data_IF_223943951766
#
_entry.id   IF_223943951766
#
_cell.length_a   1.000
_cell.length_b   1.000
_cell.length_c   1.000
_cell.angle_alpha   90.00
_cell.angle_beta   90.00
_cell.angle_gamma   90.00
#
_symmetry.space_group_name_H-M   'P 1'
#
loop_
_entity.id
_entity.type
_entity.pdbx_description
1 polymer ?
#
# COMPACT_ATOMS: atom_id res chain seq x y z
N UNK A 1 30.13 14.65 -2.32
CA UNK A 1 29.14 14.71 -1.38
C UNK A 1 27.97 13.85 -2.54
N UNK A 2 27.53 13.74 -2.90
CA UNK A 2 26.68 13.30 -3.46
C UNK A 2 26.42 12.34 -4.01
N UNK A 3 27.90 11.37 -3.86
CA UNK A 3 28.28 9.91 -4.06
C UNK A 3 28.30 9.58 -3.20
N UNK A 4 28.60 9.90 -2.12
CA UNK A 4 28.67 9.25 -0.93
C UNK A 4 27.19 8.43 -0.25
N UNK A 5 26.09 9.58 -0.86
CA UNK A 5 25.04 9.03 -0.02
C UNK A 5 24.05 8.09 -1.30
N UNK A 6 24.91 7.83 -2.63
CA UNK A 6 24.31 6.77 -3.31
C UNK A 6 25.38 5.49 -3.14
N UNK A 7 26.13 5.42 -2.41
CA UNK A 7 26.60 4.05 -2.02
C UNK A 7 26.19 3.78 -0.70
N UNK A 8 25.86 4.30 -0.37
CA UNK A 8 24.87 3.85 1.55
C UNK A 8 23.79 2.67 0.95
N UNK A 9 23.08 3.09 -0.19
CA UNK A 9 22.06 2.09 -0.67
C UNK A 9 21.91 2.20 -2.33
N UNK A 10 22.61 1.63 -2.98
CA UNK A 10 23.18 1.70 -4.15
C UNK A 10 21.32 1.48 -5.25
N UNK A 11 21.73 2.58 -5.67
CA UNK A 11 20.90 2.41 -7.60
C UNK A 11 21.99 1.44 -8.54
N UNK A 12 21.87 0.65 -8.72
CA UNK A 12 22.32 -0.54 -9.53
C UNK A 12 20.87 -1.01 -10.89
N UNK A 13 20.85 -0.16 -11.96
CA UNK A 13 19.94 -0.34 -12.68
C UNK A 13 21.19 -1.29 -13.88
N UNK A 14 20.79 -2.39 -13.87
CA UNK A 14 21.29 -3.60 -14.37
C UNK A 14 20.40 -3.33 -15.70
N UNK A 15 20.86 -2.57 -17.01
CA UNK A 15 20.22 -3.50 -18.24
C UNK A 15 20.93 -4.74 -18.94
N UNK A 16 19.40 -5.39 -18.80
CA UNK A 16 19.76 -6.69 -19.83
C UNK A 16 19.61 -6.66 -21.12
N UNK A 17 20.49 -6.46 -21.44
CA UNK A 17 20.56 -7.22 -23.20
C UNK A 17 19.73 -8.54 -23.42
N UNK A 18 19.09 -8.60 -23.89
CA UNK A 18 17.86 -9.90 -24.57
C UNK A 18 19.26 -10.90 -24.85
N UNK A 19 19.45 -12.15 -24.84
CA UNK A 19 20.01 -13.32 -25.26
C UNK A 19 18.89 -14.15 -26.34
N UNK A 20 19.14 -14.35 -27.34
CA UNK A 20 18.61 -14.95 -28.25
C UNK A 20 18.16 -16.30 -28.06
N UNK A 21 17.02 -16.66 -28.30
CA UNK A 21 16.13 -18.01 -28.87
C UNK A 21 16.94 -19.23 -29.59
N UNK A 22 17.32 -20.40 -29.32
CA UNK A 22 17.94 -21.71 -30.43
C UNK A 22 16.72 -22.50 -29.88
N UNK A 23 16.09 -22.64 -31.10
CA UNK A 23 14.71 -23.94 -31.33
C UNK A 23 15.89 -24.95 -31.11
N UNK A 24 15.45 -26.04 -30.81
CA UNK A 24 15.48 -27.52 -30.82
C UNK A 24 14.49 -28.26 -31.13
N UNK A 25 13.65 -28.84 -31.81
CA UNK A 25 12.44 -30.08 -31.23
C UNK A 25 13.16 -31.33 -31.78
N UNK A 26 13.06 -32.36 -31.14
CA UNK A 26 13.01 -33.59 -31.36
C UNK A 26 12.26 -34.18 -30.20
N UNK A 27 11.40 -35.33 -30.61
CA UNK A 27 10.26 -35.67 -29.71
C UNK A 27 10.41 -37.48 -30.01
N UNK A 28 9.69 -38.05 -29.52
CA UNK A 28 9.61 -39.25 -29.61
C UNK A 28 10.12 -39.91 -27.71
N UNK A 29 9.43 -40.71 -26.62
CA UNK A 29 7.94 -41.64 -26.88
C UNK A 29 7.75 -42.06 -25.57
N UNK A 30 6.41 -42.50 -25.32
CA UNK A 30 5.64 -42.72 -24.21
C UNK A 30 6.29 -44.40 -24.00
N UNK A 31 5.94 -44.47 -22.72
CA UNK A 31 5.78 -45.64 -22.06
C UNK A 31 5.37 -45.95 -20.37
N UNK A 32 4.27 -46.32 -20.11
CA UNK A 32 3.66 -46.67 -19.21
C UNK A 32 4.57 -47.99 -18.51
N UNK A 33 4.73 -48.06 -17.20
CA UNK A 33 4.22 -49.07 -16.14
C UNK A 33 4.60 -48.55 -14.76
N UNK A 34 3.78 -49.96 -14.17
CA UNK A 34 3.33 -49.95 -12.87
C UNK A 34 3.38 -50.61 -11.95
N UNK A 35 3.36 -50.20 -10.50
CA UNK A 35 3.31 -50.98 -9.10
C UNK A 35 4.56 -51.50 -8.71
N UNK A 36 4.09 -51.51 -7.23
CA UNK A 36 4.41 -52.21 -5.86
C UNK A 36 5.01 -51.38 -5.18
N UNK A 37 4.59 -51.01 -3.87
CA UNK A 37 4.02 -51.55 -2.54
C UNK A 37 5.20 -52.53 -1.75
N UNK A 38 4.59 -51.88 -0.52
CA UNK A 38 5.07 -52.90 0.74
C UNK A 38 6.08 -52.64 1.83
N UNK A 39 6.52 -52.14 2.88
CA UNK A 39 6.18 -52.27 4.08
C UNK A 39 5.96 -51.37 5.00
N UNK A 40 4.76 -51.53 5.85
CA UNK A 40 4.30 -52.06 6.79
C UNK A 40 5.05 -52.73 7.88
N UNK A 41 5.42 -52.68 9.16
CA UNK A 41 4.55 -51.70 9.87
C UNK A 41 4.73 -52.66 11.72
N UNK A 42 4.23 -51.57 12.85
CA UNK A 42 3.81 -52.10 13.62
C UNK A 42 4.91 -51.52 15.02
N UNK A 43 4.22 -50.90 16.47
CA UNK A 43 2.96 -51.04 16.63
C UNK A 43 2.50 -50.83 18.40
N UNK A 44 2.05 -50.08 18.49
CA UNK A 44 1.79 -50.08 20.30
C UNK A 44 1.13 -48.80 20.89
N UNK A 45 0.34 -48.09 21.50
CA UNK A 45 -0.95 -48.36 21.75
C UNK A 45 -1.57 -48.07 23.09
N UNK A 46 -2.51 -47.52 23.66
CA UNK A 46 -3.61 -47.01 24.69
C UNK A 46 -4.68 -46.37 23.89
N UNK A 47 -5.99 -47.82 24.29
CA UNK A 47 -7.43 -47.41 24.25
C UNK A 47 -8.02 -46.73 25.46
N UNK A 48 -9.26 -45.94 25.57
CA UNK A 48 -10.21 -46.63 24.83
C UNK A 48 -11.11 -44.73 24.69
N UNK A 49 -12.23 -44.97 23.86
CA UNK A 49 -13.62 -45.43 24.12
C UNK A 49 -14.43 -43.88 24.46
N UNK A 50 -15.75 -43.72 23.45
CA UNK A 50 -16.79 -44.53 23.16
C UNK A 50 -17.12 -43.83 21.93
N UNK A 51 -18.34 -44.72 21.26
CA UNK A 51 -19.20 -43.90 20.48
C UNK A 51 -20.28 -45.51 20.28
N UNK A 52 -21.68 -45.69 19.54
CA UNK A 52 -22.44 -44.53 18.80
C UNK A 52 -23.72 -44.70 18.60
N UNK A 53 -24.24 -43.60 17.81
CA UNK A 53 -25.08 -44.40 16.72
C UNK A 53 -26.30 -42.93 16.34
N UNK A 54 -26.59 -43.49 14.80
CA UNK A 54 -27.32 -42.25 14.06
C UNK A 54 -28.94 -43.75 13.94
N UNK A 55 -30.32 -43.46 13.90
CA UNK A 55 -30.59 -44.07 12.69
C UNK A 55 -31.49 -43.57 11.32
N UNK A 56 -31.58 -44.08 10.43
CA UNK A 56 -32.21 -44.22 9.09
C UNK A 56 -33.47 -45.05 8.73
N UNK A 57 -34.69 -44.93 8.19
CA UNK A 57 -35.12 -44.30 7.19
C UNK A 57 -36.94 -44.49 7.11
N UNK A 58 -37.31 -43.92 5.71
CA UNK A 58 -38.52 -44.08 4.91
C UNK A 58 -39.35 -42.76 4.63
N UNK A 59 -39.48 -42.59 3.20
CA UNK A 59 -39.65 -43.40 1.72
C UNK A 59 -40.40 -42.07 0.96
N UNK A 60 -40.10 -41.90 -0.28
CA UNK A 60 -41.29 -42.86 -1.63
C UNK A 60 -40.11 -42.36 -2.34
N UNK A 61 -40.45 -43.15 -3.57
CA UNK A 61 -39.52 -42.38 -5.04
C UNK A 61 -40.39 -41.85 -6.33
N UNK A 62 -39.79 -40.89 -6.75
CA UNK A 62 -40.17 -41.37 -8.53
C UNK A 62 -38.92 -40.58 -9.37
N UNK A 63 -38.39 -40.95 -10.12
CA UNK A 63 -37.89 -40.55 -11.38
C UNK A 63 -38.55 -40.28 -12.70
N UNK A 64 -38.23 -39.52 -13.42
CA UNK A 64 -39.17 -39.45 -14.87
C UNK A 64 -39.11 -37.56 -15.33
N UNK A 65 -37.43 -37.94 -15.85
CA UNK A 65 -37.25 -37.48 -17.32
C UNK A 65 -37.94 -38.31 -18.16
N UNK A 66 -38.75 -37.22 -19.34
CA UNK A 66 -39.05 -37.33 -20.80
C UNK A 66 -38.60 -36.02 -21.61
N UNK A 67 -37.65 -35.95 -22.33
CA UNK A 67 -37.79 -35.41 -23.88
C UNK A 67 -39.31 -36.26 -24.69
N UNK A 68 -39.69 -34.97 -26.03
CA UNK A 68 -40.09 -35.46 -26.81
C UNK A 68 -40.03 -34.21 -27.97
N UNK A 69 -39.51 -34.59 -28.91
CA UNK A 69 -39.62 -33.60 -30.31
C UNK A 69 -40.52 -32.98 -31.03
N UNK A 70 -40.24 -32.00 -31.30
CA UNK A 70 -40.34 -31.35 -32.56
C UNK A 70 -41.76 -31.76 -33.65
N UNK A 71 -42.49 -30.68 -34.28
CA UNK A 71 -42.91 -30.66 -35.55
C UNK A 71 -43.41 -29.63 -35.90
N UNK A 72 -43.43 -28.89 -36.85
CA UNK A 72 -43.90 -28.09 -37.74
C UNK A 72 -45.46 -28.01 -37.88
N UNK A 73 -46.03 -26.74 -38.03
CA UNK A 73 -46.99 -26.34 -38.80
C UNK A 73 -46.94 -25.05 -39.30
N UNK A 74 -46.93 -24.43 -40.64
CA UNK A 74 -47.49 -23.51 -40.61
C UNK A 74 -48.88 -23.42 -40.96
N UNK A 75 -49.43 -21.97 -40.45
CA UNK A 75 -50.26 -21.88 -41.81
C UNK A 75 -50.35 -20.01 -41.99
N UNK A 76 -50.34 -19.70 -42.96
CA UNK A 76 -50.29 -18.62 -43.66
C UNK A 76 -52.26 -18.10 -43.82
N UNK A 77 -52.39 -16.66 -43.70
CA UNK A 77 -53.86 -16.38 -44.00
C UNK A 77 -53.94 -15.00 -43.57
N UNK A 78 -53.08 -13.39 -44.03
CA UNK A 78 -54.26 -12.64 -44.58
C UNK A 78 -54.84 -11.87 -43.68
N UNK A 79 -53.85 -10.39 -43.58
CA UNK A 79 -54.49 -9.34 -43.36
C UNK A 79 -56.19 -8.75 -43.23
N UNK A 80 -56.26 -7.74 -42.00
CA UNK A 80 -57.62 -6.93 -42.35
C UNK A 80 -56.86 -6.06 -41.14
N UNK A 81 -56.88 -4.68 -41.73
CA UNK A 81 -56.66 -3.40 -41.48
C UNK A 81 -57.97 -2.85 -39.91
N UNK A 82 -57.71 -2.34 -39.05
CA UNK A 82 -58.23 -1.26 -38.48
C UNK A 82 -57.51 -0.31 -37.78
N UNK A 83 -57.24 0.83 -38.08
CA UNK A 83 -56.33 1.90 -37.55
C UNK A 83 -56.69 2.51 -36.40
N UNK A 84 -55.96 3.86 -36.21
CA UNK A 84 -55.39 4.44 -34.87
C UNK A 84 -55.81 4.27 -33.53
N UNK A 85 -55.22 4.46 -32.90
CA UNK A 85 -55.07 5.52 -31.65
C UNK A 85 -53.57 5.67 -31.05
N UNK A 86 -52.96 6.76 -31.36
CA UNK A 86 -51.66 7.65 -30.88
C UNK A 86 -51.66 7.61 -29.20
N UNK A 87 -50.24 6.04 -29.03
CA UNK A 87 -50.00 6.33 -27.97
C UNK A 87 -48.94 5.85 -27.39
N UNK A 88 -48.17 6.94 -27.05
CA UNK A 88 -46.69 7.22 -26.27
C UNK A 88 -45.50 6.16 -26.58
N UNK A 89 -44.93 6.80 -27.40
CA UNK A 89 -43.80 6.15 -27.88
C UNK A 89 -43.10 6.10 -26.51
N UNK A 90 -43.35 5.30 -25.57
CA UNK A 90 -41.73 5.05 -24.23
C UNK A 90 -40.43 4.40 -24.72
N UNK A 91 -40.10 5.88 -25.00
CA UNK A 91 -38.51 5.10 -25.21
C UNK A 91 -37.64 4.34 -24.49
N UNK A 92 -37.85 2.90 -24.25
CA UNK A 92 -37.32 1.99 -23.89
C UNK A 92 -36.09 1.91 -24.60
N UNK A 93 -35.07 2.99 -23.91
CA UNK A 93 -34.02 2.44 -24.12
C UNK A 93 -33.31 3.04 -22.46
N UNK A 94 -33.18 1.54 -21.47
CA UNK A 94 -31.84 1.32 -20.62
C UNK A 94 -31.67 0.30 -20.62
N UNK A 95 -30.80 -0.14 -21.01
CA UNK A 95 -30.24 -1.48 -20.81
C UNK A 95 -29.93 -2.18 -19.37
N UNK A 96 -30.69 -2.53 -18.70
CA UNK A 96 -31.04 -2.75 -17.64
C UNK A 96 -29.64 -3.42 -16.53
N UNK A 97 -29.18 -2.71 -15.79
CA UNK A 97 -27.85 -2.97 -15.19
C UNK A 97 -28.11 -4.67 -14.58
N UNK A 98 -26.64 -5.19 -15.01
CA UNK A 98 -26.57 -6.46 -14.61
C UNK A 98 -27.12 -7.06 -13.44
N UNK A 99 -27.44 -7.72 -12.31
CA UNK A 99 -27.52 -7.61 -10.88
C UNK A 99 -25.83 -8.61 -10.52
N UNK A 100 -25.27 -9.29 -11.30
CA UNK A 100 -24.16 -9.75 -10.90
C UNK A 100 -22.85 -8.34 -10.89
N UNK A 101 -23.05 -7.14 -11.02
CA UNK A 101 -22.20 -6.42 -10.76
C UNK A 101 -22.22 -5.58 -9.38
N UNK A 102 -23.03 -6.37 -8.51
CA UNK A 102 -23.80 -5.66 -7.14
C UNK A 102 -23.48 -6.69 -5.97
N UNK A 103 -22.76 -8.43 -6.83
CA UNK A 103 -22.30 -9.11 -5.47
C UNK A 103 -20.75 -8.95 -4.89
N UNK A 104 -20.62 -8.62 -4.24
CA UNK A 104 -19.46 -8.23 -3.68
C UNK A 104 -18.76 -10.00 -3.14
N UNK A 105 -18.05 -11.06 -3.71
CA UNK A 105 -17.65 -12.02 -3.37
C UNK A 105 -16.17 -12.01 -2.60
N UNK A 106 -16.49 -11.66 -0.89
CA UNK A 106 -15.74 -11.65 -0.80
C UNK A 106 -14.47 -12.36 -0.83
N UNK A 107 -12.93 -11.79 -1.01
CA UNK A 107 -11.75 -12.45 -1.25
C UNK A 107 -11.07 -13.13 0.08
N UNK A 108 -10.83 -14.05 -0.16
CA UNK A 108 -9.82 -15.33 0.87
C UNK A 108 -9.55 -14.59 1.38
N UNK A 109 -8.26 -13.56 1.14
CA UNK A 109 -7.22 -12.72 1.48
C UNK A 109 -7.73 -11.99 2.92
N UNK A 110 -9.31 -10.91 2.78
CA UNK A 110 -9.68 -10.61 3.63
C UNK A 110 -10.21 -11.53 5.06
N UNK A 111 -10.79 -12.18 5.03
CA UNK A 111 -10.84 -13.51 5.94
C UNK A 111 -9.84 -13.63 6.52
N UNK A 112 -8.74 -14.06 6.13
CA UNK A 112 -7.43 -14.45 6.25
C UNK A 112 -6.38 -12.58 7.32
N UNK A 113 -6.86 -11.76 6.93
CA UNK A 113 -5.85 -10.50 7.38
C UNK A 113 -5.76 -10.53 9.13
N UNK A 114 -4.80 -10.66 9.31
CA UNK A 114 -4.80 -9.66 11.07
C UNK A 114 -5.04 -8.42 11.41
N UNK A 115 -4.92 -7.49 10.69
CA UNK A 115 -5.78 -6.04 10.73
C UNK A 115 -6.65 -6.12 10.21
N UNK A 116 -7.59 -5.41 10.78
CA UNK A 116 -8.77 -4.51 10.00
C UNK A 116 -8.75 -2.94 10.01
N UNK A 117 -8.70 -2.13 9.44
CA UNK A 117 -9.34 -1.13 9.34
C UNK A 117 -10.10 -0.87 9.33
N UNK A 118 -10.74 0.59 9.71
CA UNK A 118 -11.97 0.82 9.47
C UNK A 118 -12.34 1.68 8.72
N UNK A 119 -13.69 1.18 7.60
CA UNK A 119 -13.38 2.05 6.31
C UNK A 119 -14.20 2.97 6.34
N UNK A 120 -13.86 4.07 6.26
CA UNK A 120 -14.55 5.53 5.74
C UNK A 120 -15.75 5.21 5.78
N UNK A 121 -16.82 5.86 6.42
CA UNK A 121 -18.05 6.42 5.45
C UNK A 121 -18.49 6.74 4.31
N UNK A 122 -19.08 6.08 3.72
CA UNK A 122 -19.64 6.88 2.70
C UNK A 122 -20.47 8.07 2.93
N UNK A 123 -19.84 9.30 2.33
CA UNK A 123 -20.34 10.71 2.59
C UNK A 123 -21.58 10.64 0.84
N UNK A 124 -22.28 11.61 1.21
CA UNK A 124 -22.44 11.98 -0.24
C UNK A 124 -21.90 12.70 -1.24
N UNK A 125 -21.13 13.66 -0.50
CA UNK A 125 -19.92 14.52 -1.42
C UNK A 125 -18.76 14.86 -0.74
N UNK A 126 -17.62 13.97 -1.26
CA UNK A 126 -16.13 14.21 -1.15
C UNK A 126 -15.41 15.34 -2.06
N UNK A 127 -14.53 15.72 -1.98
CA UNK A 127 -13.59 16.81 -2.38
C UNK A 127 -12.21 16.97 -1.69
N UNK A 128 -11.62 16.73 -2.39
CA UNK A 128 -9.93 17.60 -2.48
C UNK A 128 -9.38 18.38 -3.28
N UNK A 129 -8.72 19.46 -2.65
CA UNK A 129 -8.00 20.59 -3.65
C UNK A 129 -6.50 19.80 -3.51
N UNK A 130 -6.17 20.12 -5.23
CA UNK A 130 -4.10 20.18 -5.19
C UNK A 130 -3.57 20.95 -4.56
N UNK A 131 -2.95 20.88 -4.05
CA UNK A 131 -2.26 22.06 -3.32
C UNK A 131 -1.29 22.98 -4.47
N UNK A 132 -0.80 22.55 -5.93
CA UNK A 132 0.34 22.76 -6.54
C UNK A 132 -0.84 23.22 -7.47
N UNK A 133 -1.78 22.89 -7.84
CA UNK A 133 -2.58 23.40 -9.55
C UNK A 133 -4.16 24.05 -9.01
N UNK A 134 -4.12 24.09 -7.91
CA UNK A 134 -5.77 24.73 -7.65
C UNK A 134 -7.15 23.98 -7.93
N UNK A 135 -6.91 22.89 -8.33
CA UNK A 135 -7.50 21.64 -8.99
C UNK A 135 -8.38 21.21 -7.73
N UNK A 136 -9.96 21.72 -8.03
CA UNK A 136 -10.91 20.57 -7.15
C UNK A 136 -11.28 19.56 -7.41
N UNK A 137 -11.20 18.58 -6.43
CA UNK A 137 -11.62 17.20 -7.63
C UNK A 137 -12.62 16.84 -6.54
N UNK A 138 -13.94 17.05 -6.89
CA UNK A 138 -15.18 16.55 -6.02
C UNK A 138 -16.21 15.32 -6.80
N UNK A 139 -16.56 14.56 -5.88
CA UNK A 139 -17.13 13.27 -5.92
C UNK A 139 -18.20 12.91 -5.40
N UNK A 140 -19.74 13.25 -5.99
CA UNK A 140 -20.94 13.23 -5.38
C UNK A 140 -21.53 11.42 -5.91
N UNK A 141 -21.81 11.33 -4.13
CA UNK A 141 -22.16 9.46 -4.45
C UNK A 141 -23.91 9.85 -4.05
N UNK A 142 -24.66 9.24 -5.45
CA UNK A 142 -25.52 9.18 -5.60
C UNK A 142 -26.44 7.73 -5.10
N UNK A 143 -27.31 7.83 -4.22
CA UNK A 143 -28.27 6.75 -4.21
C UNK A 143 -29.04 6.37 -5.59
N UNK A 144 -28.75 5.50 -6.28
CA UNK A 144 -29.72 5.38 -8.08
C UNK A 144 -30.64 5.09 -7.02
N UNK A 145 -31.95 4.33 -7.88
CA UNK A 145 -32.83 3.86 -7.80
C UNK A 145 -33.13 2.44 -7.47
N UNK A 146 -32.17 1.63 -7.44
CA UNK A 146 -32.19 0.10 -7.34
C UNK A 146 -30.91 -0.33 -6.00
N UNK A 147 -30.82 0.65 -5.22
CA UNK A 147 -29.45 0.58 -4.27
C UNK A 147 -28.57 0.16 -4.54
N UNK A 148 -28.19 0.64 -5.45
CA UNK A 148 -26.57 0.74 -5.89
C UNK A 148 -25.97 2.34 -6.30
N UNK A 149 -25.24 2.25 -5.24
CA UNK A 149 -24.43 4.15 -5.33
C UNK A 149 -23.72 4.51 -6.48
N UNK A 150 -23.94 4.85 -7.12
CA UNK A 150 -23.26 6.03 -8.29
C UNK A 150 -22.15 6.87 -8.17
N UNK A 151 -21.10 7.17 -8.28
CA UNK A 151 -20.42 8.39 -7.82
C UNK A 151 -20.01 9.35 -9.04
N UNK A 152 -20.36 9.95 -8.94
CA UNK A 152 -20.21 11.27 -10.09
C UNK A 152 -19.23 11.94 -9.61
N UNK A 153 -18.22 12.19 -10.74
CA UNK A 153 -16.85 12.69 -10.26
C UNK A 153 -16.60 13.86 -10.98
N UNK A 154 -16.18 14.98 -10.75
CA UNK A 154 -16.06 16.68 -11.36
C UNK A 154 -14.98 16.95 -10.98
N UNK A 155 -13.96 17.59 -12.07
CA UNK A 155 -12.83 18.38 -11.49
C UNK A 155 -12.61 19.92 -11.74
N UNK A 156 -12.64 20.74 -10.85
CA UNK A 156 -13.15 21.86 -11.16
C UNK A 156 -11.66 22.74 -10.77
N UNK A 157 -11.15 23.88 -12.03
CA UNK A 157 -10.26 24.54 -11.41
C UNK A 157 -10.66 26.36 -11.60
N UNK A 158 -11.01 27.04 -11.01
CA UNK A 158 -10.70 28.19 -10.64
C UNK A 158 -12.35 28.29 -10.85
N UNK A 159 -13.24 27.98 -10.10
CA UNK A 159 -14.68 27.42 -10.38
C UNK A 159 -15.21 27.01 -11.72
N UNK A 160 -14.32 27.05 -12.68
CA UNK A 160 -14.87 26.25 -13.71
C UNK A 160 -14.61 24.75 -13.94
N UNK A 161 -15.82 24.02 -14.31
CA UNK A 161 -15.76 22.41 -14.46
C UNK A 161 -14.52 21.83 -15.86
N UNK A 162 -13.42 21.22 -15.57
CA UNK A 162 -12.54 20.66 -16.77
C UNK A 162 -13.50 19.66 -17.03
N UNK A 163 -13.70 18.51 -16.00
CA UNK A 163 -14.50 17.30 -16.79
C UNK A 163 -15.03 16.56 -15.99
N UNK A 164 -15.97 16.04 -16.45
CA UNK A 164 -17.12 15.01 -15.32
C UNK A 164 -16.76 13.36 -15.69
N UNK A 165 -16.72 12.68 -14.83
CA UNK A 165 -17.08 11.61 -15.40
C UNK A 165 -18.03 10.49 -14.42
N UNK A 166 -18.64 9.34 -14.92
CA UNK A 166 -19.13 8.75 -13.65
C UNK A 166 -18.90 6.81 -13.49
N UNK A 167 -18.48 6.96 -12.20
CA UNK A 167 -18.10 5.57 -11.69
C UNK A 167 -19.50 4.76 -10.73
N UNK A 168 -19.22 3.22 -11.15
CA UNK A 168 -20.16 2.43 -11.07
C UNK A 168 -20.30 1.89 -9.70
N UNK A 169 -19.36 2.43 -8.27
CA UNK A 169 -19.03 2.55 -7.34
C UNK A 169 -19.07 3.50 -6.79
N UNK A 170 -19.37 3.75 -5.43
CA UNK A 170 -19.31 4.81 -4.14
C UNK A 170 -17.87 5.54 -4.06
N UNK A 171 -17.56 6.15 -4.03
CA UNK A 171 -16.36 7.15 -3.91
C UNK A 171 -15.76 7.01 -2.31
N UNK A 172 -14.69 6.57 -1.93
CA UNK A 172 -14.26 6.46 0.00
C UNK A 172 -13.32 7.35 -0.07
N UNK A 173 -12.00 7.91 -1.05
CA UNK A 173 -11.07 8.32 -0.46
C UNK A 173 -10.18 8.39 -2.32
N UNK A 174 -10.35 9.76 -1.82
CA UNK A 174 -9.59 10.99 -3.05
C UNK A 174 -8.05 10.88 -2.77
N UNK A 175 -7.29 11.32 -3.65
CA UNK A 175 -5.90 12.11 -4.04
C UNK A 175 -5.53 12.76 -4.70
N UNK A 176 -5.08 13.81 -4.68
CA UNK A 176 -5.05 14.80 -6.13
C UNK A 176 -3.72 15.28 -5.83
N UNK A 177 -2.83 15.71 -7.30
CA UNK A 177 -1.59 16.35 -7.15
C UNK A 177 -1.67 17.31 -8.37
N UNK A 178 -0.64 17.88 -9.09
CA UNK A 178 -0.35 18.29 -10.50
C UNK A 178 -0.57 17.67 -11.70
N UNK A 179 0.25 15.90 -11.22
CA UNK A 179 0.08 15.37 -12.38
C UNK A 179 -1.11 14.34 -12.59
N UNK A 180 -1.74 13.57 -11.48
CA UNK A 180 -2.74 12.87 -11.82
C UNK A 180 -4.02 13.21 -10.72
N UNK A 181 -5.21 12.79 -10.91
CA UNK A 181 -6.03 12.60 -9.32
C UNK A 181 -6.40 10.61 -9.42
N UNK A 182 -6.39 10.79 -8.52
CA UNK A 182 -6.60 9.09 -8.03
C UNK A 182 -8.31 8.84 -6.75
N UNK A 183 -9.10 8.15 -7.22
CA UNK A 183 -10.23 8.09 -6.12
C UNK A 183 -9.98 6.52 -6.52
N UNK A 184 -10.21 6.19 -4.92
CA UNK A 184 -10.67 4.70 -4.23
C UNK A 184 -12.23 4.41 -4.15
N UNK A 185 -12.95 3.51 -4.61
CA UNK A 185 -14.07 3.01 -4.80
C UNK A 185 -14.42 1.78 -3.52
N UNK A 186 -15.68 1.88 -3.29
CA UNK A 186 -16.28 0.60 -2.44
C UNK A 186 -15.94 -0.86 -2.45
N UNK A 187 -15.88 -0.47 -4.60
CA UNK A 187 -16.04 -2.01 -4.39
C UNK A 187 -14.21 -2.62 -4.32
N UNK A 188 -13.43 -1.64 -4.09
CA UNK A 188 -12.12 -2.06 -3.92
C UNK A 188 -11.23 -1.67 -5.26
N UNK A 189 -12.06 -0.93 -6.16
CA UNK A 189 -11.44 -0.23 -7.20
C UNK A 189 -10.49 1.39 -7.48
N UNK A 190 -9.43 1.24 -8.01
CA UNK A 190 -9.00 2.83 -8.01
C UNK A 190 -9.02 3.17 -9.19
N UNK A 191 -9.81 4.12 -9.57
CA UNK A 191 -9.76 4.70 -10.97
C UNK A 191 -8.80 5.90 -10.78
N UNK A 192 -7.95 5.91 -11.63
CA UNK A 192 -6.58 7.50 -12.15
C UNK A 192 -6.92 8.17 -13.43
N UNK A 193 -7.22 9.84 -13.04
CA UNK A 193 -7.08 10.47 -14.44
C UNK A 193 -5.85 10.92 -14.36
N UNK A 194 -5.82 11.59 -15.51
CA UNK A 194 -4.96 13.14 -15.83
C UNK A 194 -5.76 14.26 -15.48
N UNK A 195 -4.96 15.49 -15.01
CA UNK A 195 -5.39 16.56 -14.64
C UNK A 195 -6.34 17.14 -16.05
N UNK A 196 -6.29 16.41 -17.56
CA UNK A 196 -7.80 16.75 -18.53
C UNK A 196 -8.54 15.90 -18.40
N UNK A 197 -8.85 14.69 -17.37
CA UNK A 197 -9.59 14.09 -17.10
C UNK A 197 -10.00 12.57 -18.14
N UNK A 198 -8.77 12.71 -18.64
CA UNK A 198 -8.17 11.13 -19.67
C UNK A 198 -7.56 10.30 -18.63
N UNK A 199 -8.53 8.88 -18.86
CA UNK A 199 -8.56 7.63 -17.54
C UNK A 199 -6.59 7.33 -18.22
N UNK A 200 -5.80 7.43 -16.82
CA UNK A 200 -4.22 7.14 -17.67
C UNK A 200 -4.06 5.13 -17.32
N UNK A 201 -5.50 4.67 -17.14
CA UNK A 201 -5.26 2.99 -16.56
C UNK A 201 -6.55 2.28 -16.54
N UNK A 202 -6.89 1.17 -16.81
CA UNK A 202 -7.93 0.95 -16.25
C UNK A 202 -8.41 0.69 -14.43
N UNK A 203 -9.37 0.42 -14.02
CA UNK A 203 -9.40 0.35 -12.97
C UNK A 203 -8.40 -0.69 -12.21
N UNK A 204 -7.68 -0.32 -11.30
CA UNK A 204 -6.71 -0.83 -10.30
C UNK A 204 -7.80 -1.58 -9.36
N UNK A 205 -7.63 -3.30 -9.32
CA UNK A 205 -8.69 -3.74 -8.48
C UNK A 205 -7.74 -4.18 -7.24
N UNK A 206 -8.17 -3.87 -6.09
CA UNK A 206 -7.46 -4.42 -4.77
C UNK A 206 -8.00 -5.21 -4.07
N UNK A 207 -7.37 -5.97 -3.10
CA UNK A 207 -7.97 -7.13 -2.32
C UNK A 207 -8.82 -6.61 -1.12
N UNK A 208 -9.12 -5.63 -0.80
CA UNK A 208 -10.13 -4.80 0.12
C UNK A 208 -9.85 -3.07 -0.42
N UNK A 209 -11.08 -2.28 -0.10
CA UNK A 209 -11.42 -0.99 -0.26
C UNK A 209 -10.00 -0.01 0.28
N UNK A 210 -9.70 0.15 0.24
CA UNK A 210 -9.00 1.98 0.46
C UNK A 210 -9.07 2.55 1.57
N UNK A 211 -8.80 2.47 2.55
CA UNK A 211 -9.35 3.43 3.61
C UNK A 211 -8.20 4.68 3.49
N UNK A 212 -6.78 4.96 2.89
CA UNK A 212 -6.06 6.01 2.78
C UNK A 212 -5.13 5.58 1.15
N UNK A 213 -5.84 7.02 0.74
CA UNK A 213 -5.07 7.24 -0.35
C UNK A 213 -4.25 8.55 -0.49
N UNK A 214 -2.88 8.20 -0.96
CA UNK A 214 -1.93 9.40 -1.06
C UNK A 214 -1.14 9.80 -2.45
N UNK A 215 -1.29 11.03 -2.76
CA UNK A 215 -0.36 10.97 -4.29
C UNK A 215 0.78 12.04 -4.04
N UNK A 216 1.72 11.76 -4.72
CA UNK A 216 2.88 12.81 -4.97
C UNK A 216 3.55 12.56 -6.04
N UNK A 217 3.62 13.95 -6.62
CA UNK A 217 4.59 13.43 -8.02
C UNK A 217 4.05 12.62 -9.12
N UNK A 218 4.72 11.33 -9.44
CA UNK A 218 4.27 10.39 -9.84
C UNK A 218 3.57 8.95 -9.30
N UNK A 219 3.93 9.06 -7.99
CA UNK A 219 3.87 8.21 -6.75
C UNK A 219 2.53 8.55 -6.30
N UNK A 220 1.51 7.14 -6.31
CA UNK A 220 0.59 6.77 -5.72
C UNK A 220 0.32 5.68 -4.31
N UNK A 221 0.26 6.44 -2.85
CA UNK A 221 0.15 5.21 -2.06
C UNK A 221 -1.39 4.97 -1.56
N UNK A 222 -1.08 4.09 -1.23
CA UNK A 222 -2.73 3.37 -1.12
C UNK A 222 -2.84 2.36 0.04
N UNK A 223 -2.92 2.29 0.94
CA UNK A 223 -3.34 1.52 2.19
C UNK A 223 -4.79 1.16 2.73
N UNK A 224 -4.81 -0.17 2.52
CA UNK A 224 -6.30 -0.85 2.05
C UNK A 224 -7.00 -1.65 3.73
N UNK A 225 -8.18 -1.96 3.21
CA UNK A 225 -9.41 -2.01 5.12
C UNK A 225 -8.54 -3.37 5.89
N UNK A 226 -7.80 -4.15 5.07
CA UNK A 226 -6.76 -5.04 5.25
C UNK A 226 -5.05 -5.21 5.72
N UNK A 227 -5.32 -3.89 5.76
CA UNK A 227 -3.60 -3.42 6.55
C UNK A 227 -2.82 -3.74 5.43
N UNK A 228 -3.15 -3.63 3.94
CA UNK A 228 -1.39 -4.04 3.22
C UNK A 228 -1.54 -2.43 2.63
N UNK A 229 0.07 -2.38 2.51
CA UNK A 229 0.35 -0.96 2.00
C UNK A 229 1.23 -1.43 0.46
N UNK A 230 0.63 -0.72 -0.31
CA UNK A 230 1.27 -0.46 -1.97
C UNK A 230 1.62 0.97 -2.32
N UNK A 231 2.48 0.85 -3.08
CA UNK A 231 3.55 2.44 -3.68
C UNK A 231 3.76 1.77 -5.27
N UNK A 232 2.82 2.90 -6.20
CA UNK A 232 2.99 2.64 -7.42
C UNK A 232 3.71 4.06 -8.15
N UNK A 233 4.42 3.74 -8.83
CA UNK A 233 4.49 4.65 -10.09
C UNK A 233 3.97 4.63 -11.45
N UNK A 234 2.41 5.68 -10.96
CA UNK A 234 1.25 5.64 -12.13
C UNK A 234 1.59 6.17 -13.19
N UNK A 235 2.95 6.89 -13.10
CA UNK A 235 3.01 7.72 -14.73
C UNK A 235 4.11 6.68 -15.11
N UNK A 236 5.08 5.96 -14.63
CA UNK A 236 6.02 5.20 -15.21
C UNK A 236 5.55 3.60 -15.16
N UNK A 237 4.01 3.54 -14.91
CA UNK A 237 3.78 1.82 -14.40
C UNK A 237 4.49 0.85 -14.01
N UNK A 238 5.40 1.15 -12.66
CA UNK A 238 6.05 0.37 -11.72
C UNK A 238 5.63 0.28 -10.48
N UNK A 239 5.65 -0.68 -9.66
CA UNK A 239 5.52 -0.94 -8.45
C UNK A 239 6.57 -0.93 -7.45
N UNK A 240 6.68 -0.08 -6.43
CA UNK A 240 7.61 -0.01 -5.17
C UNK A 240 7.72 -0.90 -4.54
N UNK A 241 5.86 -1.25 -3.68
CA UNK A 241 5.56 -1.86 -2.73
C UNK A 241 4.48 -2.76 -2.72
N UNK A 242 4.56 -3.73 -3.36
CA UNK A 242 3.32 -4.47 -3.75
C UNK A 242 2.79 -5.82 -2.06
N UNK A 243 1.58 -4.81 -1.55
CA UNK A 243 1.32 -5.61 -0.61
C UNK A 243 1.70 -6.19 0.78
N UNK A 244 2.51 -4.96 1.17
CA UNK A 244 3.34 -5.23 2.37
C UNK A 244 2.54 -5.25 3.91
N UNK A 245 1.84 -5.91 4.55
CA UNK A 245 1.27 -5.66 5.85
C UNK A 245 2.12 -4.54 6.96
N UNK A 246 0.95 -3.88 6.97
CA UNK A 246 1.30 -3.24 8.61
C UNK A 246 1.31 -3.14 9.67
N UNK A 247 1.00 -5.01 9.52
CA UNK A 247 1.02 -5.09 11.40
C UNK A 247 1.93 -5.30 12.05
N UNK A 248 2.87 -5.05 11.80
CA UNK A 248 4.32 -4.73 12.69
C UNK A 248 4.19 -4.03 13.35
N UNK A 249 3.57 -3.06 12.59
CA UNK A 249 3.78 -1.70 12.77
C UNK A 249 2.66 -1.05 13.96
N UNK A 250 1.82 -1.55 13.72
CA UNK A 250 0.70 -1.24 14.54
C UNK A 250 0.48 -2.08 15.92
N UNK A 251 1.18 -3.46 16.15
CA UNK A 251 1.74 -4.27 16.81
C UNK A 251 2.46 -3.81 18.17
N UNK A 252 3.68 -3.03 17.65
CA UNK A 252 4.25 -2.52 18.41
C UNK A 252 4.44 -1.35 19.21
N UNK A 253 2.77 -1.02 18.90
CA UNK A 253 1.97 0.22 19.76
C UNK A 253 1.21 -0.31 20.74
N UNK A 254 1.32 -1.73 21.01
CA UNK A 254 0.40 -2.18 22.26
C UNK A 254 1.23 -2.11 23.41
N UNK A 255 0.42 -0.76 24.20
CA UNK A 255 1.27 -0.53 25.82
C UNK A 255 0.25 -1.09 26.50
N UNK A 256 0.86 -1.03 27.88
CA UNK A 256 0.67 -2.19 28.98
C UNK A 256 -0.27 -2.70 29.07
N UNK A 257 -0.23 -3.88 29.38
CA UNK A 257 -1.42 -5.08 30.15
C UNK A 257 -1.92 -4.16 31.92
N UNK A 258 -3.40 -3.87 31.54
CA UNK A 258 -4.56 -3.24 32.42
C UNK A 258 -4.63 -1.89 32.31
N UNK A 259 -4.07 -1.31 31.13
CA UNK A 259 -5.19 0.49 31.37
C UNK A 259 -5.77 0.57 29.50
N UNK A 260 -6.78 1.20 29.37
CA UNK A 260 -7.47 1.06 28.37
C UNK A 260 -6.89 2.14 27.28
N UNK A 261 -6.18 2.10 26.55
CA UNK A 261 -5.20 2.78 25.83
C UNK A 261 -6.40 2.74 24.08
N UNK A 262 -5.91 4.21 23.57
CA UNK A 262 -6.36 4.16 22.28
C UNK A 262 -5.33 3.40 21.42
N UNK A 263 -6.45 2.48 20.38
CA UNK A 263 -5.60 1.82 19.51
C UNK A 263 -4.62 2.32 18.82
N UNK A 264 -3.62 1.50 18.07
CA UNK A 264 -2.73 1.54 17.52
C UNK A 264 -3.59 2.15 15.70
N UNK A 265 -3.02 3.67 15.16
CA UNK A 265 -3.61 4.17 14.39
C UNK A 265 -2.67 5.13 13.37
N UNK A 266 -2.21 4.66 12.34
CA UNK A 266 -1.11 5.88 11.16
C UNK A 266 -2.04 7.22 11.38
N UNK A 267 -1.84 8.13 12.67
CA UNK A 267 -1.69 9.78 11.97
C UNK A 267 -1.65 10.36 11.35
N UNK A 268 -0.33 10.27 10.16
CA UNK A 268 0.34 10.74 9.10
C UNK A 268 0.90 9.35 8.23
N UNK A 269 0.85 10.15 7.05
CA UNK A 269 1.39 9.23 5.83
C UNK A 269 2.18 10.49 5.11
N UNK A 270 3.50 10.29 4.58
CA UNK A 270 4.32 11.26 3.82
C UNK A 270 5.20 10.08 2.56
N UNK A 271 5.18 11.04 1.38
CA UNK A 271 5.78 9.56 0.04
C UNK A 271 6.46 10.51 -0.36
N UNK A 272 7.91 10.46 0.04
CA UNK A 272 8.94 10.57 -0.50
C UNK A 272 9.25 10.68 -2.05
N UNK A 273 10.37 11.58 -2.87
CA UNK A 273 10.77 11.40 -4.23
C UNK A 273 10.88 10.19 -5.00
N UNK A 274 11.11 9.09 -4.20
CA UNK A 274 11.91 7.86 -4.55
C UNK A 274 10.90 7.02 -4.25
N UNK A 275 9.35 7.54 -4.08
CA UNK A 275 8.36 6.50 -3.96
C UNK A 275 8.31 5.95 -2.69
N UNK A 276 8.91 5.93 -1.95
CA UNK A 276 9.00 5.27 -0.31
C UNK A 276 8.15 5.67 0.55
N UNK A 277 7.03 5.21 1.31
CA UNK A 277 5.77 6.06 2.19
C UNK A 277 7.17 5.70 3.36
N UNK A 278 6.33 7.07 4.15
CA UNK A 278 6.85 7.00 5.39
C UNK A 278 5.66 7.18 6.32
N UNK A 279 5.26 6.22 7.76
CA UNK A 279 4.26 6.55 8.37
C UNK A 279 4.35 6.75 9.45
N UNK A 280 3.57 7.31 10.27
CA UNK A 280 3.54 7.77 11.64
C UNK A 280 2.70 7.19 12.16
N UNK A 281 2.50 6.82 13.54
CA UNK A 281 1.75 6.73 14.19
C UNK A 281 1.07 7.64 15.25
N UNK A 282 -0.21 7.26 15.86
CA UNK A 282 0.26 7.86 16.99
C UNK A 282 0.39 7.50 18.46
N UNK A 283 1.23 6.72 18.47
CA UNK A 283 2.11 6.88 19.64
C UNK A 283 4.17 7.41 19.45
N UNK A 284 3.82 8.38 18.32
CA UNK A 284 4.91 9.29 17.94
C UNK A 284 5.59 8.24 17.69
N UNK A 285 5.93 7.30 16.74
CA UNK A 285 6.58 6.55 16.46
C UNK A 285 6.98 6.57 14.69
N UNK A 286 7.91 6.57 14.34
CA UNK A 286 7.73 6.52 12.70
C UNK A 286 8.40 5.57 11.57
N UNK A 287 7.94 4.55 10.62
CA UNK A 287 8.59 3.74 9.96
C UNK A 287 8.66 3.66 8.81
N UNK A 288 9.56 2.63 8.35
CA UNK A 288 9.63 3.21 6.78
C UNK A 288 9.85 2.08 6.56
N UNK A 289 9.70 1.17 5.11
CA UNK A 289 9.64 -0.29 4.34
C UNK A 289 11.32 -0.43 3.53
N UNK A 290 11.68 -1.26 3.67
CA UNK A 290 12.83 -1.04 3.41
C UNK A 290 12.98 -2.14 2.04
N UNK A 291 12.65 -1.29 0.82
CA UNK A 291 12.28 -2.01 -0.43
C UNK A 291 13.54 -3.38 -0.22
N UNK A 292 14.65 -3.41 -0.39
CA UNK A 292 15.71 -4.39 -0.64
C UNK A 292 15.77 -5.49 0.56
N UNK A 293 15.79 -5.19 1.63
CA UNK A 293 15.61 -5.80 2.42
C UNK A 293 14.05 -6.55 2.89
N UNK A 294 13.51 -5.52 2.23
CA UNK A 294 12.10 -6.22 2.92
C UNK A 294 11.46 -6.52 4.19
N UNK A 295 12.33 -5.36 4.71
CA UNK A 295 11.41 -5.06 6.24
C UNK A 295 11.20 -3.70 6.85
N UNK A 296 10.34 -3.92 7.85
CA UNK A 296 10.14 -2.57 8.63
C UNK A 296 10.96 -1.76 8.93
N UNK A 297 11.37 -0.93 9.17
CA UNK A 297 12.33 0.30 9.55
C UNK A 297 11.90 0.93 10.49
N UNK A 298 12.41 0.81 11.78
CA UNK A 298 11.65 2.12 12.54
C UNK A 298 12.85 3.62 12.63
N UNK A 299 12.24 4.47 12.15
CA UNK A 299 12.95 5.43 11.62
C UNK A 299 13.08 6.54 12.73
N UNK A 300 11.94 6.73 13.77
CA UNK A 300 12.00 7.45 14.85
C UNK A 300 11.29 6.49 15.99
N UNK A 301 12.04 7.33 17.30
CA UNK A 301 11.37 6.59 18.42
C UNK A 301 11.07 7.41 19.94
N UNK A 302 10.43 7.19 20.64
CA UNK A 302 9.91 7.94 21.73
C UNK A 302 10.87 7.85 22.85
N UNK A 303 11.86 6.66 22.85
CA UNK A 303 13.13 6.51 23.73
C UNK A 303 14.29 7.79 23.37
N UNK A 304 13.92 8.45 22.54
CA UNK A 304 15.04 9.25 22.35
C UNK A 304 14.40 10.97 22.47
N UNK A 305 13.11 10.95 23.11
CA UNK A 305 12.48 12.02 23.58
C UNK A 305 13.34 13.28 24.63
N UNK A 306 14.19 12.44 25.17
CA UNK A 306 15.05 12.53 26.21
C UNK A 306 16.54 14.08 25.39
N UNK A 307 16.49 13.62 24.46
CA UNK A 307 17.83 13.78 23.52
C UNK A 307 17.80 15.31 23.62
N UNK A 308 18.64 16.12 23.29
CA UNK A 308 18.72 17.66 23.14
C UNK A 308 18.12 17.94 21.95
N UNK A 309 18.05 16.77 20.94
CA UNK A 309 17.94 17.75 19.46
C UNK A 309 16.35 16.81 19.00
N UNK A 310 15.77 16.67 20.02
CA UNK A 310 14.19 16.02 20.13
C UNK A 310 13.43 16.82 19.85
N UNK A 311 12.31 16.86 18.52
CA UNK A 311 11.73 18.01 18.16
C UNK A 311 11.94 19.54 17.49
N UNK A 312 13.71 19.40 17.66
CA UNK A 312 14.45 20.46 16.80
C UNK A 312 14.22 20.59 15.53
N UNK A 313 12.75 21.21 15.15
CA UNK A 313 12.66 21.41 13.71
C UNK A 313 14.37 22.38 13.08
N UNK A 314 14.69 21.52 12.03
CA UNK A 314 16.00 22.14 11.78
C UNK A 314 15.96 23.44 10.63
N UNK A 315 17.01 23.44 10.25
CA UNK A 315 16.58 25.01 9.60
C UNK A 315 15.68 24.91 8.00
N UNK A 316 15.46 23.80 8.02
CA UNK A 316 14.77 23.61 6.55
C UNK A 316 13.23 23.72 6.95
N UNK A 317 12.51 23.63 5.51
CA UNK A 317 10.98 23.88 5.44
C UNK A 317 10.98 22.07 5.59
N UNK A 318 9.67 22.11 6.44
CA UNK A 318 8.66 20.85 6.25
C UNK A 318 8.42 19.50 5.02
N UNK A 319 8.41 21.05 3.84
CA UNK A 319 7.49 20.46 2.74
C UNK A 319 8.51 19.95 1.88
N UNK A 320 9.95 20.62 1.92
CA UNK A 320 11.46 19.98 1.06
C UNK A 320 12.40 18.48 1.59
N UNK A 321 11.82 18.53 3.19
CA UNK A 321 12.47 18.10 3.74
C UNK A 321 12.02 17.12 4.70
N UNK A 322 12.46 15.59 4.83
CA UNK A 322 11.64 14.61 5.13
C UNK A 322 11.56 14.72 6.70
N UNK A 323 13.13 15.11 7.62
CA UNK A 323 13.65 14.71 9.12
C UNK A 323 12.62 16.00 9.58
N UNK A 324 12.62 16.78 9.11
CA UNK A 324 11.88 18.29 9.29
C UNK A 324 10.43 17.64 9.47
N UNK A 325 10.03 17.38 8.50
CA UNK A 325 8.04 17.14 8.67
C UNK A 325 8.40 15.92 9.31
N UNK A 326 9.10 14.80 9.93
CA UNK A 326 8.93 14.22 10.69
C UNK A 326 9.08 14.68 12.23
N UNK A 327 10.03 15.29 12.68
CA UNK A 327 10.48 15.90 14.09
C UNK A 327 8.71 17.02 14.05
N UNK A 328 8.30 17.59 13.04
CA UNK A 328 6.60 18.54 13.35
C UNK A 328 5.77 17.45 13.68
N UNK A 329 5.65 16.03 13.17
CA UNK A 329 4.32 15.05 13.56
C UNK A 329 4.68 13.80 14.46
N UNK A 330 6.09 13.84 15.01
CA UNK A 330 6.52 13.01 15.64
C UNK A 330 6.60 13.69 17.21
N UNK A 331 6.50 14.98 17.46
CA UNK A 331 6.62 15.77 18.85
C UNK A 331 5.24 15.24 19.77
N UNK A 332 5.28 14.82 20.53
CA UNK A 332 4.53 14.81 21.88
C UNK A 332 3.83 16.34 22.71
N UNK A 333 3.29 16.32 22.60
CA UNK A 333 2.67 17.91 23.27
C UNK A 333 2.60 17.62 25.03
N UNK A 334 3.59 16.76 25.59
CA UNK A 334 3.81 16.42 26.52
C UNK A 334 5.13 17.59 27.35
N UNK A 335 4.19 18.61 27.57
CA UNK A 335 4.95 19.51 28.64
C UNK A 335 5.37 19.27 29.54
N UNK A 336 6.43 18.41 29.85
CA UNK A 336 7.25 17.67 31.15
C UNK A 336 8.52 17.54 30.63
N UNK A 337 9.41 19.08 30.62
CA UNK A 337 10.93 19.17 30.87
C UNK A 337 10.89 18.42 32.81
N UNK A 338 10.92 17.08 32.55
CA UNK A 338 11.24 16.74 34.30
C UNK A 338 12.69 16.70 34.00
N UNK A 339 13.30 17.72 34.49
CA UNK A 339 14.60 17.51 34.52
C UNK A 339 15.25 16.47 35.34
N UNK A 340 15.60 15.31 35.18
CA UNK A 340 16.09 14.55 35.30
C UNK A 340 17.52 14.84 35.81
N UNK A 341 18.10 15.22 36.24
CA UNK A 341 19.47 15.28 36.53
C UNK A 341 20.44 14.01 36.06
N UNK A 342 20.78 13.79 35.12
CA UNK A 342 21.33 12.45 34.61
C UNK A 342 22.37 12.77 33.40
N UNK A 343 23.26 13.87 33.70
CA UNK A 343 24.22 14.52 32.30
C UNK A 343 24.48 13.21 31.64
N UNK A 344 25.33 12.47 32.09
CA UNK A 344 26.12 11.32 31.78
C UNK A 344 25.24 10.61 30.69
N UNK A 345 24.24 9.90 30.93
CA UNK A 345 23.21 9.01 29.92
C UNK A 345 22.39 10.05 29.08
N UNK A 346 22.12 11.14 29.55
CA UNK A 346 21.30 12.20 28.11
C UNK A 346 22.54 12.50 27.26
N UNK A 347 24.03 12.56 27.09
CA UNK A 347 25.35 12.67 26.29
C UNK A 347 25.37 11.60 25.50
N UNK A 348 25.20 10.41 26.44
CA UNK A 348 25.07 8.85 25.61
C UNK A 348 23.56 8.62 24.54
N UNK A 349 22.91 8.96 24.87
CA UNK A 349 21.58 8.88 24.34
C UNK A 349 21.46 10.08 23.54
N UNK A 350 21.88 11.19 23.44
CA UNK A 350 21.68 12.01 22.31
C UNK A 350 22.66 11.93 21.34
N UNK A 351 24.32 11.00 21.49
CA UNK A 351 24.98 10.69 20.88
C UNK A 351 24.14 9.57 19.62
N UNK A 352 23.76 8.62 20.19
CA UNK A 352 23.11 7.19 19.34
C UNK A 352 21.46 7.76 18.77
N UNK A 353 21.04 9.03 19.35
CA UNK A 353 19.90 10.06 18.89
C UNK A 353 20.76 10.42 17.43
N UNK A 354 21.70 11.24 17.58
CA UNK A 354 22.24 11.68 15.97
C UNK A 354 22.61 10.72 15.15
N UNK A 355 23.27 9.39 15.73
CA UNK A 355 23.55 8.22 14.88
C UNK A 355 22.76 7.69 13.88
N UNK A 356 21.23 8.06 15.04
CA UNK A 356 19.60 7.04 14.11
C UNK A 356 19.36 8.05 13.35
N UNK A 357 20.04 9.58 13.43
CA UNK A 357 18.74 10.68 12.61
C UNK A 357 20.04 10.84 11.25
N UNK A 358 21.53 10.56 11.31
CA UNK A 358 22.34 10.19 10.38
C UNK A 358 22.01 9.26 9.25
N UNK A 359 21.49 7.97 10.08
CA UNK A 359 21.50 6.66 9.53
C UNK A 359 20.04 7.18 8.53
N UNK A 360 19.26 7.22 9.17
CA UNK A 360 17.93 8.21 8.52
C UNK A 360 17.70 8.88 7.47
N UNK A 361 18.40 10.41 7.82
CA UNK A 361 19.19 11.22 6.47
C UNK A 361 19.14 10.44 5.41
N UNK A 362 20.66 10.00 5.59
CA UNK A 362 20.91 8.82 4.24
C UNK A 362 19.86 8.01 3.53
N UNK A 363 18.84 7.05 4.64
CA UNK A 363 17.86 6.25 3.99
C UNK A 363 16.80 6.82 3.50
N UNK A 364 16.48 7.98 3.78
CA UNK A 364 15.82 9.01 3.16
C UNK A 364 15.79 9.81 1.86
N UNK A 365 17.20 10.12 1.61
CA UNK A 365 17.92 10.49 0.60
C UNK A 365 17.93 11.87 1.03
N UNK A 366 17.82 12.42 1.41
CA UNK A 366 18.48 13.96 2.23
C UNK A 366 19.05 14.40 2.39
N UNK A 367 20.32 14.81 1.52
CA UNK A 367 21.38 15.09 1.25
C UNK A 367 22.11 16.40 2.49
N UNK A 368 20.90 17.43 2.17
CA UNK A 368 21.11 18.45 3.18
C UNK A 368 20.90 18.63 4.53
N UNK A 369 19.98 17.32 5.43
CA UNK A 369 20.22 16.87 6.56
C UNK A 369 20.89 15.95 6.88
N UNK A 370 21.37 15.07 6.41
CA UNK A 370 22.51 14.41 6.07
C UNK A 370 23.98 14.92 6.81
N UNK A 371 23.84 15.85 6.04
CA UNK A 371 25.27 17.27 6.11
C UNK A 371 25.11 18.08 7.68
N UNK A 372 24.34 18.31 7.70
CA UNK A 372 23.88 19.14 8.79
C UNK A 372 23.64 18.20 10.35
N UNK A 373 23.13 17.07 9.99
CA UNK A 373 23.54 15.86 11.08
C UNK A 373 24.54 15.22 11.21
N UNK A 374 25.28 15.20 10.18
CA UNK A 374 26.93 15.23 10.29
C UNK A 374 27.55 16.14 11.00
N UNK A 375 27.61 17.11 10.69
CA UNK A 375 28.09 18.41 11.35
C UNK A 375 28.01 18.15 13.08
N UNK A 376 26.78 17.89 13.45
CA UNK A 376 25.93 18.12 14.82
C UNK A 376 27.00 16.90 15.42
N UNK A 377 26.98 15.84 14.46
CA UNK A 377 27.68 14.68 15.18
C UNK A 377 29.03 14.46 15.20
N UNK A 378 29.94 15.32 14.27
CA UNK A 378 31.07 15.47 14.54
C UNK A 378 31.97 16.60 15.98
N UNK A 379 31.01 17.79 16.22
CA UNK A 379 31.15 18.62 17.32
C UNK A 379 30.96 17.36 18.38
N UNK A 380 29.81 16.73 18.50
CA UNK A 380 29.55 15.85 20.29
C UNK A 380 30.54 14.95 20.28
N UNK A 381 31.23 14.21 19.31
CA UNK A 381 32.41 13.51 19.13
C UNK A 381 33.38 14.27 19.52
N UNK A 382 33.57 15.26 19.38
CA UNK A 382 34.83 16.70 20.03
C UNK A 382 34.90 16.73 21.35
N UNK A 383 33.43 16.95 21.68
CA UNK A 383 33.30 17.66 22.95
C UNK A 383 33.41 16.06 24.16
N UNK A 384 32.84 14.88 23.57
CA UNK A 384 32.89 13.93 24.21
C UNK A 384 34.37 13.28 24.23
N UNK A 385 35.52 13.59 23.44
CA UNK A 385 36.97 12.71 23.43
C UNK A 385 36.33 11.31 23.28
N UNK A 386 35.52 11.29 22.03
CA UNK A 386 35.38 9.67 21.56
C UNK A 386 36.37 9.68 20.58
N UNK A 387 37.80 9.07 20.33
CA UNK A 387 38.44 9.52 19.14
C UNK A 387 38.32 8.08 18.38
N UNK A 388 37.75 6.67 18.40
CA UNK A 388 37.60 6.05 18.08
C UNK A 388 36.30 5.97 16.85
N UNK A 389 35.27 6.28 17.25
CA UNK A 389 34.24 6.91 16.20
C UNK A 389 34.66 7.75 15.39
N UNK A 390 35.21 8.58 15.82
CA UNK A 390 35.69 10.05 15.34
C UNK A 390 36.91 9.26 14.28
N UNK A 391 37.93 8.68 13.99
CA UNK A 391 38.70 8.17 13.10
C UNK A 391 37.62 7.29 12.02
N UNK A 392 36.87 6.36 12.76
CA UNK A 392 36.20 5.91 11.68
C UNK A 392 34.93 6.79 10.82
N UNK A 393 34.33 7.96 11.39
CA UNK A 393 33.98 9.31 11.07
C UNK A 393 34.57 9.28 9.67
N UNK A 394 36.51 10.03 10.02
CA UNK A 394 37.07 10.43 9.68
C UNK A 394 37.40 9.14 8.03
N UNK A 395 37.71 7.91 8.25
CA UNK A 395 37.72 6.98 7.23
C UNK A 395 36.68 7.08 6.11
N UNK A 396 35.40 7.05 6.95
CA UNK A 396 34.34 7.14 5.90
C UNK A 396 34.02 8.16 5.06
N UNK A 397 34.96 9.52 5.68
CA UNK A 397 34.54 10.99 4.78
C UNK A 397 35.71 10.75 3.95
N UNK A 398 36.91 10.06 3.80
CA UNK A 398 38.09 9.78 3.05
C UNK A 398 37.56 8.73 1.48
N UNK A 399 36.38 7.60 2.41
CA UNK A 399 36.36 6.60 1.18
C UNK A 399 35.33 5.83 1.96
N UNK A 400 34.12 5.16 1.68
CA UNK A 400 33.63 3.87 2.41
C UNK A 400 34.79 2.54 2.76
N UNK A 401 35.11 2.35 4.03
CA UNK A 401 35.86 1.19 4.26
C UNK A 401 34.93 -0.44 4.35
N UNK A 402 33.58 -0.28 3.38
CA UNK A 402 33.54 -1.44 2.92
C UNK A 402 33.63 -1.92 1.39
N UNK A 403 33.90 -1.02 0.94
CA UNK A 403 34.00 -1.63 -0.58
C UNK A 403 35.44 -2.12 -0.96
N UNK A 404 35.36 -3.69 -0.77
CA UNK A 404 36.21 -4.86 -0.72
C UNK A 404 36.34 -4.33 -2.26
N UNK A 405 37.64 -4.00 -2.57
CA UNK A 405 37.66 -3.70 -4.53
C UNK A 405 38.16 -5.33 -4.89
N UNK A 406 36.97 -5.96 -5.96
CA UNK A 406 37.38 -6.94 -6.53
C UNK A 406 38.75 -7.20 -7.09
N UNK A 407 39.35 -8.07 -5.99
CA UNK A 407 40.82 -8.26 -6.44
C UNK A 407 40.74 -8.94 -7.58
N UNK A 408 41.32 -8.24 -8.53
CA UNK A 408 41.48 -8.30 -10.08
C UNK A 408 43.22 -9.80 -9.85
N UNK A 409 42.64 -10.82 -9.49
CA UNK A 409 43.40 -11.99 -9.81
C UNK A 409 44.09 -11.61 -11.06
N UNK A 410 45.21 -10.89 -10.99
CA UNK A 410 46.14 -10.88 -12.21
C UNK A 410 46.43 -12.12 -12.01
N UNK A 411 46.04 -13.00 -12.87
CA UNK A 411 46.43 -14.28 -14.11
C UNK A 411 47.86 -13.86 -14.66
N UNK A 412 48.90 -14.71 -13.72
CA UNK A 412 49.81 -14.54 -14.57
C UNK A 412 50.45 -15.41 -15.58
N UNK A 413 50.41 -14.74 -16.76
CA UNK A 413 50.39 -15.81 -18.22
C UNK A 413 51.97 -16.68 -18.23
#
# INVERSE_FOLDING_TARGET
MTELVKYGYGKNTIKRTPVQEKSGIEGVQQGDLSVNEKEQEKISAVKNGEKPAQPIPSSLISNGVKEKNTSNNIEVTSNKRKGIEESELESKSSRAKPNWIDSPVVPPIVQKSQIKIALPKIRPTISIKSKEDDLILECQNTLADQNSVQSKVSATRQGTTVWIDYLSSASLVLASNKFFAAIGCEDGSIHTYSPAGKRLLPAIVLESPGVLLQSYHSWLVCITATGLLYSWDVLNLKSAIEGISIAPILQVAQLEAGKMHEGPRIKAIRIQKDGMPILVTNSHQAFVYHVRMKVWLRISDAWYILSEFWGISGRHSSEDHPLAWLSSHVVATTSHQTLLDMSATTKVLTISHIETQLAVAALLNSPAEYKDWMIYYAKRLSEENAKQKAEELCKWLTGPPYIEEPTITKNSD
#
